data_IF_951665697639
#
_entry.id   IF_951665697639
#
_cell.length_a   1.000
_cell.length_b   1.000
_cell.length_c   1.000
_cell.angle_alpha   90.00
_cell.angle_beta   90.00
_cell.angle_gamma   90.00
#
_symmetry.space_group_name_H-M   'P 1'
#
loop_
_entity.id
_entity.type
_entity.pdbx_description
1 polymer ?
#
# COMPACT_ATOMS: atom_id res chain seq x y z
N UNK A 1 -7.91 -12.65 17.86
CA UNK A 1 -7.30 -11.96 18.97
C UNK A 1 -6.59 -13.69 19.35
N UNK A 2 -6.53 -14.59 18.65
CA UNK A 2 -5.70 -15.32 19.49
C UNK A 2 -3.96 -15.63 19.45
N UNK A 3 -3.51 -14.64 18.55
CA UNK A 3 -1.99 -14.00 18.36
C UNK A 3 -2.13 -13.66 19.02
N UNK A 4 -2.25 -12.91 20.37
CA UNK A 4 -1.83 -12.11 21.85
C UNK A 4 -2.73 -12.53 22.97
N UNK A 5 -1.83 -12.53 24.05
CA UNK A 5 -1.86 -12.62 25.57
C UNK A 5 -3.11 -11.94 26.13
N UNK A 6 -4.03 -12.50 26.39
CA UNK A 6 -5.35 -12.06 26.98
C UNK A 6 -4.84 -10.68 27.92
N UNK A 7 -3.76 -10.56 28.62
CA UNK A 7 -3.33 -9.39 29.39
C UNK A 7 -2.66 -8.79 28.55
N UNK A 8 -2.73 -8.51 27.44
CA UNK A 8 -2.14 -7.45 25.92
C UNK A 8 -2.91 -7.86 25.19
N UNK A 9 -4.40 -7.78 24.90
CA UNK A 9 -5.02 -8.06 23.85
C UNK A 9 -5.53 -6.59 23.12
N UNK A 10 -5.23 -5.74 24.05
CA UNK A 10 -5.15 -3.94 23.26
C UNK A 10 -4.46 -4.13 22.14
N UNK A 11 -2.94 -4.86 22.14
CA UNK A 11 -2.43 -5.02 21.13
C UNK A 11 -2.98 -5.41 19.50
N UNK A 12 -4.14 -5.62 19.54
CA UNK A 12 -5.05 -6.19 18.39
C UNK A 12 -5.80 -4.91 17.74
N UNK A 13 -5.55 -3.52 18.13
CA UNK A 13 -6.11 -2.75 17.79
C UNK A 13 -5.93 -2.10 16.17
N UNK A 14 -4.76 -2.43 15.72
CA UNK A 14 -4.58 -2.02 14.42
C UNK A 14 -4.94 -3.42 13.56
N UNK A 15 -4.77 -4.57 13.81
CA UNK A 15 -5.03 -5.52 13.31
C UNK A 15 -6.44 -5.55 12.91
N UNK A 16 -7.31 -5.31 13.92
CA UNK A 16 -8.85 -5.48 13.97
C UNK A 16 -9.20 -3.63 12.98
N UNK A 17 -8.62 -3.09 13.13
CA UNK A 17 -9.09 -1.59 12.22
C UNK A 17 -8.71 -1.93 10.92
N UNK A 18 -7.93 -2.94 10.55
CA UNK A 18 -7.57 -3.59 9.38
C UNK A 18 -9.19 -4.48 8.97
N UNK A 19 -9.12 -5.59 9.83
CA UNK A 19 -10.38 -6.03 9.35
C UNK A 19 -11.57 -5.42 9.04
N UNK A 20 -11.77 -4.53 10.12
CA UNK A 20 -12.82 -3.44 9.63
C UNK A 20 -12.72 -2.81 8.25
N UNK A 21 -12.07 -2.63 8.07
CA UNK A 21 -11.16 -1.66 7.20
C UNK A 21 -11.68 -2.39 5.30
N UNK A 22 -10.89 -3.95 5.37
CA UNK A 22 -11.21 -4.71 4.50
C UNK A 22 -12.27 -5.17 4.47
N UNK A 23 -13.91 -5.21 5.65
CA UNK A 23 -14.77 -5.65 5.58
C UNK A 23 -15.95 -4.47 4.94
N UNK A 24 -15.38 -3.24 4.83
CA UNK A 24 -16.55 -1.83 4.52
C UNK A 24 -15.89 -1.12 3.48
N UNK A 25 -14.50 -1.27 3.32
CA UNK A 25 -13.67 -0.22 2.75
C UNK A 25 -13.51 0.97 3.18
N UNK A 26 -13.77 0.88 4.54
CA UNK A 26 -13.21 2.36 5.66
C UNK A 26 -13.65 1.79 6.96
N UNK A 27 -13.18 2.36 8.17
CA UNK A 27 -13.28 2.54 9.34
C UNK A 27 -14.62 3.26 9.98
N UNK A 28 -15.39 2.59 9.82
CA UNK A 28 -16.68 3.55 10.35
C UNK A 28 -17.52 3.35 12.01
N UNK A 29 -17.85 4.55 12.60
CA UNK A 29 -17.80 5.24 14.19
C UNK A 29 -18.48 3.84 14.91
N UNK A 30 -19.05 2.78 14.19
CA UNK A 30 -19.62 1.36 14.81
C UNK A 30 -18.68 0.91 14.99
N UNK A 31 -17.82 0.84 13.86
CA UNK A 31 -16.59 -0.23 13.79
C UNK A 31 -15.49 0.25 15.12
N UNK A 32 -15.15 1.43 15.20
CA UNK A 32 -14.55 1.80 15.89
C UNK A 32 -14.79 1.35 17.83
N UNK A 33 -16.43 1.94 17.72
CA UNK A 33 -16.78 1.54 19.05
C UNK A 33 -16.85 0.05 19.69
N UNK A 34 -17.29 -0.93 18.20
CA UNK A 34 -16.97 -2.12 18.65
C UNK A 34 -15.71 -2.78 18.64
N UNK A 35 -14.54 -2.66 18.31
CA UNK A 35 -13.25 -2.61 18.69
C UNK A 35 -12.99 -2.17 19.70
N UNK A 36 -13.33 -1.17 20.64
CA UNK A 36 -13.41 -0.36 21.97
C UNK A 36 -13.81 -1.49 22.88
N UNK A 37 -15.15 -2.57 22.52
CA UNK A 37 -15.62 -3.03 23.96
C UNK A 37 -14.70 -4.26 23.51
N UNK A 38 -14.69 -4.88 21.99
CA UNK A 38 -13.84 -5.54 22.53
C UNK A 38 -12.43 -6.37 23.17
N UNK A 39 -11.74 -4.69 22.83
CA UNK A 39 -10.36 -4.81 23.49
C UNK A 39 -10.33 -4.15 25.18
N UNK A 40 -11.56 -3.81 25.48
CA UNK A 40 -11.68 -3.43 26.93
C UNK A 40 -10.71 -2.20 26.79
N UNK A 41 -10.85 -1.06 25.62
CA UNK A 41 -10.02 0.11 25.42
C UNK A 41 -11.25 1.23 25.16
N UNK A 42 -10.77 2.62 25.91
CA UNK A 42 -11.38 3.93 25.86
C UNK A 42 -11.36 4.34 24.41
N UNK A 43 -13.50 4.89 24.06
CA UNK A 43 -13.41 4.71 22.30
C UNK A 43 -11.93 5.61 21.94
N UNK A 44 -12.02 6.66 22.54
CA UNK A 44 -10.52 7.44 22.57
C UNK A 44 -9.52 6.98 21.94
N UNK A 45 -9.27 6.15 22.52
CA UNK A 45 -7.73 5.38 22.03
C UNK A 45 -7.80 4.45 21.28
N UNK A 46 -8.91 3.99 20.70
CA UNK A 46 -9.25 3.19 19.03
C UNK A 46 -9.18 4.29 18.27
N UNK A 47 -9.89 5.27 18.74
CA UNK A 47 -9.97 6.48 17.48
C UNK A 47 -8.54 7.36 17.23
N UNK A 48 -8.15 7.86 18.63
CA UNK A 48 -6.34 7.77 18.40
C UNK A 48 -5.18 7.47 17.26
N UNK A 49 -5.59 6.03 17.89
CA UNK A 49 -4.96 4.91 16.50
C UNK A 49 -5.71 5.20 15.11
N UNK A 50 -6.51 5.16 14.85
CA UNK A 50 -7.29 4.94 13.54
C UNK A 50 -7.07 6.02 12.77
N UNK A 51 -6.90 7.62 13.40
CA UNK A 51 -6.27 9.19 13.19
C UNK A 51 -4.82 9.57 13.05
N UNK A 52 -4.16 8.25 13.84
CA UNK A 52 -2.64 8.26 13.70
C UNK A 52 -1.87 8.34 12.28
N UNK A 53 -2.38 7.03 12.03
CA UNK A 53 -2.39 5.67 10.42
C UNK A 53 -2.97 6.21 9.54
N UNK A 54 -2.39 7.25 8.56
CA UNK A 54 -2.98 7.87 7.52
C UNK A 54 -3.45 6.04 6.67
N UNK A 55 -3.18 5.41 6.88
CA UNK A 55 -3.70 3.95 5.88
C UNK A 55 -4.86 3.46 6.70
N UNK A 56 -5.45 4.34 7.82
CA UNK A 56 -7.39 4.06 7.73
C UNK A 56 -7.98 5.10 7.35
N UNK A 57 -9.22 4.77 6.54
CA UNK A 57 -9.84 5.61 5.64
C UNK A 57 -10.72 5.84 7.06
N UNK A 58 -11.29 6.88 7.32
CA UNK A 58 -12.26 7.18 8.25
C UNK A 58 -13.88 7.98 7.99
N UNK A 59 -13.68 7.76 5.96
CA UNK A 59 -14.99 8.23 5.55
C UNK A 59 -14.78 7.27 4.30
N UNK A 60 -15.98 7.04 3.81
CA UNK A 60 -15.98 6.03 2.60
C UNK A 60 -14.89 6.49 1.47
N UNK A 61 -14.79 5.82 0.58
CA UNK A 61 -13.68 6.01 -0.74
C UNK A 61 -14.54 4.54 -1.76
N UNK A 62 -13.90 5.13 -2.55
CA UNK A 62 -14.40 4.64 -3.88
C UNK A 62 -13.93 3.09 -3.96
N UNK A 63 -14.44 2.25 -4.13
CA UNK A 63 -14.16 1.02 -4.67
C UNK A 63 -12.57 0.66 -4.69
N UNK A 64 -12.08 1.55 -5.85
CA UNK A 64 -10.59 1.93 -6.02
C UNK A 64 -10.27 2.93 -5.66
N UNK A 65 -9.67 3.08 -4.46
CA UNK A 65 -8.83 4.14 -4.23
C UNK A 65 -7.61 3.95 -4.61
N UNK A 66 -7.01 5.08 -4.90
CA UNK A 66 -5.85 5.60 -5.77
C UNK A 66 -5.21 6.25 -4.46
N UNK A 67 -3.69 5.86 -4.32
CA UNK A 67 -2.99 6.35 -3.45
C UNK A 67 -1.93 6.90 -4.25
N UNK A 68 -1.49 8.35 -4.83
CA UNK A 68 -0.32 8.61 -5.31
C UNK A 68 1.07 9.45 -4.87
N UNK A 69 1.73 8.87 -5.17
CA UNK A 69 2.96 9.01 -4.39
C UNK A 69 3.60 10.42 -4.79
N UNK A 70 3.46 11.70 -3.53
CA UNK A 70 3.59 13.22 -4.21
C UNK A 70 5.36 13.27 -3.79
N UNK A 71 5.97 12.52 -3.12
CA UNK A 71 6.95 13.15 -2.87
C UNK A 71 8.86 13.58 -3.65
N UNK A 72 9.33 14.02 -3.66
CA UNK A 72 10.49 14.62 -4.34
C UNK A 72 10.72 13.40 -5.58
N UNK A 73 11.35 12.28 -4.88
CA UNK A 73 11.33 11.35 -5.97
C UNK A 73 10.25 10.77 -7.49
N UNK A 74 9.35 10.85 -6.64
CA UNK A 74 8.05 10.86 -7.58
C UNK A 74 7.49 11.95 -8.24
N UNK A 75 7.81 13.08 -7.87
CA UNK A 75 7.48 14.09 -8.38
C UNK A 75 8.80 14.79 -8.74
N UNK A 76 9.88 14.37 -9.44
CA UNK A 76 11.08 14.22 -10.25
C UNK A 76 10.46 13.82 -10.97
N UNK A 77 9.83 12.56 -10.80
CA UNK A 77 9.88 11.55 -11.75
C UNK A 77 8.32 11.44 -12.91
N UNK A 78 7.50 12.58 -12.58
CA UNK A 78 6.32 12.66 -13.27
C UNK A 78 4.90 12.61 -12.26
N UNK A 79 5.34 12.47 -11.07
CA UNK A 79 3.99 12.08 -10.52
C UNK A 79 3.09 13.56 -10.47
N UNK A 80 3.15 14.60 -10.36
CA UNK A 80 2.21 16.18 -11.07
C UNK A 80 1.53 15.62 -11.65
N UNK A 81 1.82 14.74 -13.58
CA UNK A 81 0.89 14.13 -14.64
C UNK A 81 0.24 13.29 -13.97
N UNK A 82 -0.07 12.29 -13.00
CA UNK A 82 -0.21 11.31 -12.48
C UNK A 82 -1.39 11.96 -11.57
N UNK A 83 -1.23 13.25 -10.99
CA UNK A 83 -2.26 13.53 -9.94
C UNK A 83 -3.33 14.59 -10.59
N UNK A 84 -2.90 14.79 -12.17
CA UNK A 84 -3.60 15.67 -12.89
C UNK A 84 -4.63 14.68 -13.81
N UNK A 85 -3.91 13.66 -13.69
CA UNK A 85 -4.90 12.41 -14.64
C UNK A 85 -6.20 12.28 -13.37
N UNK A 86 -5.70 12.03 -12.17
CA UNK A 86 -6.68 11.84 -10.93
C UNK A 86 -7.78 12.99 -10.83
N UNK A 87 -7.47 14.38 -11.01
CA UNK A 87 -8.19 15.48 -11.01
C UNK A 87 -9.02 15.55 -12.39
N UNK A 88 -8.41 14.97 -13.44
CA UNK A 88 -9.38 14.93 -14.29
C UNK A 88 -10.52 13.75 -14.73
N UNK A 89 -9.91 13.00 -14.13
CA UNK A 89 -10.50 11.79 -14.43
C UNK A 89 -11.63 10.89 -13.44
N UNK A 90 -11.42 11.40 -11.76
CA UNK A 90 -11.75 11.20 -10.81
C UNK A 90 -12.78 12.47 -10.42
N UNK A 91 -11.91 13.64 -10.43
CA UNK A 91 -12.58 14.50 -9.66
C UNK A 91 -11.53 15.26 -8.47
N UNK A 92 -12.07 16.10 -7.77
CA UNK A 92 -11.02 16.63 -6.78
C UNK A 92 -10.57 15.45 -5.53
N UNK A 93 -9.40 15.96 -4.90
CA UNK A 93 -8.61 15.00 -3.71
C UNK A 93 -10.21 14.70 -3.14
N UNK A 94 -9.77 13.16 -2.30
CA UNK A 94 -10.81 12.90 -1.27
C UNK A 94 -12.25 11.99 -2.18
N UNK A 95 -12.59 13.42 -2.92
CA UNK A 95 -13.93 12.85 -3.96
C UNK A 95 -14.23 11.37 -3.99
N UNK A 96 -15.26 10.97 -4.16
CA UNK A 96 -15.91 9.48 -4.67
C UNK A 96 -16.49 9.90 -5.94
N UNK A 97 -16.25 9.38 -6.70
CA UNK A 97 -17.07 9.44 -7.97
C UNK A 97 -18.76 9.27 -7.55
N UNK A 98 -19.47 9.76 -8.88
CA UNK A 98 -21.03 9.23 -8.44
C UNK A 98 -21.49 7.99 -8.44
N UNK A 99 -21.01 6.80 -9.43
CA UNK A 99 -20.72 5.65 -9.09
C UNK A 99 -20.16 4.57 -8.29
N UNK A 100 -19.47 5.53 -7.15
CA UNK A 100 -18.83 4.65 -6.38
C UNK A 100 -17.61 3.93 -6.84
N UNK A 101 -17.00 4.03 -7.66
CA UNK A 101 -15.89 3.29 -8.42
C UNK A 101 -14.02 4.08 -7.86
N UNK A 102 -14.19 5.18 -7.89
CA UNK A 102 -13.04 5.62 -7.82
C UNK A 102 -12.66 6.92 -6.53
N UNK A 103 -11.77 7.00 -6.16
CA UNK A 103 -11.33 7.91 -4.96
C UNK A 103 -9.82 7.53 -5.07
N UNK A 104 -9.62 9.20 -4.97
CA UNK A 104 -7.58 9.24 -4.73
C UNK A 104 -7.77 9.99 -3.97
N UNK A 105 -6.21 10.11 -3.50
CA UNK A 105 -5.64 10.85 -2.71
C UNK A 105 -3.38 11.24 -3.09
N UNK A 106 -3.42 11.94 -2.53
CA UNK A 106 -1.88 12.77 -2.70
C UNK A 106 -1.09 11.89 -1.30
N UNK A 107 -0.08 10.82 -1.45
CA UNK A 107 0.27 10.40 -0.31
C UNK A 107 1.84 10.33 -0.30
N UNK A 108 1.92 10.75 0.81
CA UNK A 108 3.73 10.66 1.75
C UNK A 108 4.47 9.64 1.05
N UNK A 109 5.57 9.47 1.25
CA UNK A 109 6.61 8.68 0.74
C UNK A 109 5.86 7.48 0.90
N UNK A 110 6.03 6.36 -0.19
CA UNK A 110 5.72 5.04 -0.13
C UNK A 110 6.86 3.74 0.03
N UNK A 111 7.96 4.64 0.12
CA UNK A 111 9.06 3.71 -0.17
C UNK A 111 9.58 2.59 -1.26
N UNK A 112 9.33 2.95 -2.37
CA UNK A 112 9.18 2.56 -4.03
C UNK A 112 10.29 3.55 -4.71
N UNK A 113 11.10 4.35 -4.04
CA UNK A 113 11.71 5.49 -4.70
C UNK A 113 12.31 5.06 -6.06
N UNK A 114 12.91 3.64 -6.21
CA UNK A 114 13.71 3.24 -7.27
C UNK A 114 13.07 2.99 -8.65
N UNK A 115 11.65 2.77 -8.46
CA UNK A 115 10.75 2.59 -9.36
C UNK A 115 9.58 3.95 -9.55
N UNK A 116 9.68 5.34 -9.14
CA UNK A 116 8.93 6.32 -9.26
C UNK A 116 8.63 6.43 -10.57
N UNK A 117 7.63 7.10 -11.34
CA UNK A 117 6.14 7.94 -9.57
C UNK A 117 5.71 5.85 -9.49
N UNK A 118 4.92 6.19 -8.60
CA UNK A 118 4.13 5.32 -8.31
C UNK A 118 3.08 5.06 -7.52
N UNK A 119 1.56 4.50 -8.15
CA UNK A 119 0.55 4.81 -7.12
C UNK A 119 0.47 3.25 -6.57
N UNK A 120 -0.18 3.32 -5.47
CA UNK A 120 -0.56 2.12 -4.51
C UNK A 120 -2.67 1.99 -5.11
N UNK A 121 -2.57 1.08 -5.50
CA UNK A 121 -4.25 0.27 -5.54
C UNK A 121 -4.88 -0.51 -4.74
N UNK A 122 -5.03 -0.82 -3.66
CA UNK A 122 -5.84 -1.91 -2.90
C UNK A 122 -4.20 -2.08 -1.96
N UNK A 123 -4.12 -3.14 -2.62
CA UNK A 123 -2.80 -4.10 -1.18
C UNK A 123 -1.48 -3.96 -2.45
N UNK A 124 -1.35 -3.26 -3.84
CA UNK A 124 -0.40 -3.47 -4.58
C UNK A 124 0.12 -1.97 -5.04
N UNK A 125 1.38 -1.93 -5.38
CA UNK A 125 2.12 -0.94 -6.29
C UNK A 125 2.16 -1.11 -7.74
N UNK A 126 1.43 0.14 -8.29
CA UNK A 126 2.18 0.89 -9.69
C UNK A 126 2.79 1.10 -10.03
N UNK A 127 3.80 0.79 -10.73
CA UNK A 127 5.57 1.12 -10.06
C UNK A 127 5.44 2.10 -11.84
N UNK A 128 6.85 2.54 -11.83
CA UNK A 128 7.40 3.42 -13.16
C UNK A 128 6.36 3.98 -14.29
N UNK A 129 5.40 4.53 -13.89
CA UNK A 129 4.05 5.13 -14.45
C UNK A 129 4.64 5.82 -15.27
N UNK A 130 3.96 6.57 -16.43
CA UNK A 130 3.29 7.45 -16.83
C UNK A 130 2.04 7.47 -17.01
N UNK A 131 1.26 8.96 -17.42
CA UNK A 131 0.52 9.80 -17.37
C UNK A 131 -0.82 8.70 -18.54
N UNK A 132 0.27 8.13 -19.33
CA UNK A 132 -0.64 7.11 -20.42
C UNK A 132 -0.52 5.66 -19.78
N UNK A 133 -0.12 5.08 -19.02
CA UNK A 133 0.18 3.75 -18.30
C UNK A 133 -0.89 4.30 -17.35
N UNK A 134 -0.75 5.29 -16.41
CA UNK A 134 -1.92 5.10 -15.41
C UNK A 134 -3.17 5.90 -16.17
N UNK A 135 -3.30 6.05 -16.89
CA UNK A 135 -4.88 6.19 -17.54
C UNK A 135 -5.33 4.95 -18.39
N UNK A 136 -4.46 4.19 -18.35
CA UNK A 136 -5.27 2.68 -19.16
C UNK A 136 -5.48 1.78 -17.35
N UNK A 137 -4.52 2.07 -16.63
CA UNK A 137 -5.09 1.61 -15.41
C UNK A 137 -6.74 2.17 -14.91
N UNK A 138 -6.83 3.07 -14.87
CA UNK A 138 -7.80 3.59 -14.39
C UNK A 138 -9.24 3.15 -15.34
N UNK A 139 -9.26 3.02 -16.68
CA UNK A 139 -9.87 2.67 -17.83
C UNK A 139 -10.29 1.08 -17.65
N UNK A 140 -9.07 -0.07 -17.37
CA UNK A 140 -9.00 -1.39 -17.58
C UNK A 140 -9.90 -1.41 -15.90
N UNK A 141 -9.83 -0.64 -14.99
CA UNK A 141 -10.54 -0.89 -14.09
C UNK A 141 -12.00 -0.51 -13.93
N UNK A 142 -11.95 0.31 -14.68
CA UNK A 142 -13.45 1.16 -14.82
C UNK A 142 -14.10 0.17 -15.63
N UNK A 143 -13.64 -0.53 -16.54
CA UNK A 143 -13.81 -1.45 -17.06
C UNK A 143 -14.31 -3.25 -16.54
N UNK A 144 -13.71 -3.27 -15.38
CA UNK A 144 -14.30 -4.58 -14.06
C UNK A 144 -12.63 -5.64 -14.23
N UNK A 145 -11.54 -4.98 -15.37
CA UNK A 145 -11.16 -5.99 -15.51
C UNK A 145 -9.95 -5.92 -14.58
N UNK A 146 -8.76 -6.93 -14.24
CA UNK A 146 -7.90 -7.21 -13.80
C UNK A 146 -6.72 -6.34 -14.50
N UNK A 147 -5.51 -5.67 -13.53
CA UNK A 147 -5.15 -5.15 -13.71
C UNK A 147 -3.58 -5.43 -12.99
N UNK A 148 -2.31 -5.88 -14.13
CA UNK A 148 -1.33 -6.43 -13.17
C UNK A 148 -0.56 -5.00 -12.24
N UNK A 149 -0.08 -5.62 -11.20
CA UNK A 149 0.44 -4.92 -10.21
C UNK A 149 2.09 -4.56 -10.81
N UNK A 150 3.25 -3.95 -10.11
CA UNK A 150 4.61 -3.69 -10.59
C UNK A 150 4.89 -2.48 -10.90
N UNK A 151 5.91 -2.88 -11.72
CA UNK A 151 6.56 -1.90 -12.81
C UNK A 151 5.80 -2.12 -14.42
N UNK A 152 5.67 -0.81 -14.57
CA UNK A 152 4.87 -0.67 -16.09
C UNK A 152 5.79 -0.92 -16.66
N UNK A 153 7.38 -1.11 -17.07
CA UNK A 153 8.21 -1.38 -17.79
C UNK A 153 9.18 -2.68 -17.56
N UNK A 154 8.54 -3.33 -16.58
CA UNK A 154 8.85 -4.97 -16.91
C UNK A 154 9.81 -5.44 -15.93
N UNK A 155 10.63 -4.01 -15.36
CA UNK A 155 11.55 -4.11 -14.07
C UNK A 155 11.38 -5.22 -13.22
N UNK A 156 12.46 -5.87 -13.08
CA UNK A 156 12.57 -6.88 -11.92
C UNK A 156 12.85 -6.48 -10.31
N UNK A 157 12.04 -5.80 -9.69
CA UNK A 157 12.00 -5.20 -8.59
C UNK A 157 12.29 -4.15 -8.18
N UNK A 158 13.32 -3.53 -7.32
CA UNK A 158 14.30 -2.08 -7.93
C UNK A 158 15.71 -2.88 -8.90
N UNK A 159 15.25 -3.60 -9.65
CA UNK A 159 16.92 -3.44 -10.82
C UNK A 159 16.73 -1.85 -11.80
N UNK A 160 18.21 -1.54 -11.86
CA UNK A 160 18.03 -0.72 -12.82
C UNK A 160 17.56 -1.08 -14.54
N UNK A 161 16.50 0.22 -14.84
CA UNK A 161 16.36 -0.01 -16.25
C UNK A 161 17.32 -0.66 -17.34
N UNK A 162 17.23 -1.89 -17.73
CA UNK A 162 17.87 -2.16 -19.16
C UNK A 162 18.63 -3.55 -17.97
N UNK A 163 18.20 -3.93 -17.29
CA UNK A 163 18.31 -5.02 -16.51
C UNK A 163 19.78 -4.71 -15.53
N UNK A 164 20.16 -5.78 -14.05
CA UNK A 164 21.56 -5.63 -13.94
C UNK A 164 22.85 -5.30 -13.89
N UNK A 165 23.44 -4.03 -13.72
CA UNK A 165 24.82 -3.71 -14.60
C UNK A 165 25.90 -4.16 -13.19
N UNK A 166 25.82 -5.02 -12.45
CA UNK A 166 26.97 -4.99 -11.55
C UNK A 166 25.72 -6.87 -11.03
N UNK A 167 27.52 -8.01 -10.63
CA UNK A 167 26.99 -9.25 -10.52
C UNK A 167 26.53 -9.76 -11.18
N UNK A 168 27.12 -9.47 -12.81
CA UNK A 168 26.29 -10.73 -13.87
C UNK A 168 27.18 -11.25 -14.03
N UNK A 169 27.90 -12.21 -13.17
CA UNK A 169 29.05 -13.13 -13.44
C UNK A 169 28.45 -14.54 -13.08
N UNK A 170 27.79 -15.29 -14.05
CA UNK A 170 26.70 -16.89 -13.28
C UNK A 170 27.60 -17.29 -12.14
N UNK A 171 28.29 -16.98 -12.45
CA UNK A 171 29.46 -18.66 -11.27
C UNK A 171 29.68 -17.67 -10.07
N UNK A 172 28.91 -16.22 -9.35
CA UNK A 172 28.92 -15.67 -8.41
C UNK A 172 27.90 -16.35 -7.79
N UNK A 173 27.08 -17.17 -8.56
CA UNK A 173 25.46 -17.63 -7.92
C UNK A 173 25.75 -19.05 -7.60
N UNK A 174 26.48 -19.81 -8.41
CA UNK A 174 26.66 -21.26 -8.46
C UNK A 174 27.03 -21.86 -7.31
N UNK A 175 26.71 -21.45 -6.14
CA UNK A 175 27.13 -21.84 -4.88
C UNK A 175 28.45 -22.39 -4.14
N UNK A 176 29.83 -22.36 -5.27
CA UNK A 176 30.87 -22.24 -5.29
C UNK A 176 31.96 -21.12 -4.16
N UNK A 177 31.64 -19.95 -4.17
CA UNK A 177 31.75 -18.74 -2.98
C UNK A 177 30.92 -18.86 -1.56
N UNK A 178 29.85 -19.51 -1.65
CA UNK A 178 28.99 -19.09 -0.87
C UNK A 178 29.73 -20.32 0.74
N UNK A 179 29.99 -18.96 1.69
CA UNK A 179 30.64 -19.59 2.92
C UNK A 179 29.51 -19.98 3.81
N UNK A 180 29.22 -21.84 4.17
CA UNK A 180 28.34 -22.15 5.07
C UNK A 180 28.72 -21.47 6.46
N UNK A 181 27.51 -20.23 6.50
CA UNK A 181 27.04 -19.66 7.70
C UNK A 181 26.84 -20.53 8.66
N UNK A 182 27.42 -21.12 9.75
CA UNK A 182 27.09 -22.13 10.35
C UNK A 182 26.02 -20.74 11.51
N UNK A 183 24.83 -21.12 11.37
CA UNK A 183 23.72 -20.25 12.41
C UNK A 183 23.80 -21.09 13.76
N UNK A 184 24.09 -19.65 14.73
CA UNK A 184 24.31 -20.37 16.23
C UNK A 184 23.22 -20.62 16.23
N UNK A 185 23.29 -21.79 17.48
CA UNK A 185 22.29 -22.87 18.04
C UNK A 185 21.39 -21.68 18.79
N UNK A 186 19.92 -21.71 18.01
CA UNK A 186 18.73 -20.71 18.53
C UNK A 186 18.48 -21.87 19.83
N UNK A 187 18.33 -21.02 20.93
CA UNK A 187 17.68 -21.93 22.25
C UNK A 187 16.10 -22.28 21.54
N UNK A 188 16.09 -23.96 21.86
CA UNK A 188 14.59 -24.39 21.12
C UNK A 188 13.76 -23.95 22.55
N UNK A 189 12.47 -22.98 21.65
CA UNK A 189 11.57 -22.55 22.85
C UNK A 189 11.08 -23.85 23.59
N UNK A 190 11.33 -23.81 25.04
CA UNK A 190 10.17 -24.78 25.80
C UNK A 190 8.87 -24.38 25.92
#
# INVERSE_FOLDING_TARGET
MGKYPEARKQSAVIPLLWLAQKQEGWVSEPALRKIALDLSMAYIRVYEVATFYTMFHLSPVGKHHLQVCGTTPCMLRGSGDLIEVCKSRIGPHHHVTADGLFSWEEMECMGACANAPIVAIHDYYHEDLTAQSFTAIIDDLAAGKDVTSGSATGRLTSAPDGGPKVLNDETLFDGRLAKKIKLPNLPQKA
#
